data_IF_279236804973
#
_entry.id   IF_279236804973
#
_cell.length_a   1.000
_cell.length_b   1.000
_cell.length_c   1.000
_cell.angle_alpha   90.00
_cell.angle_beta   90.00
_cell.angle_gamma   90.00
#
_symmetry.space_group_name_H-M   'P 1'
#
loop_
_entity.id
_entity.type
_entity.pdbx_description
1 polymer ?
#
# COMPACT_ATOMS: atom_id res chain seq x y z
N UNK A 1 25.44 -19.69 32.61
CA UNK A 1 24.46 -18.58 31.98
C UNK A 1 25.14 -18.24 31.36
N UNK A 2 24.85 -18.58 29.57
CA UNK A 2 25.88 -17.91 28.50
C UNK A 2 25.06 -17.63 27.36
N UNK A 3 24.81 -16.01 27.30
CA UNK A 3 24.55 -15.34 25.91
C UNK A 3 25.81 -15.74 25.24
N UNK A 4 24.87 -15.81 23.86
CA UNK A 4 25.75 -15.19 22.69
C UNK A 4 25.08 -14.61 21.56
N UNK A 5 24.35 -13.48 21.16
CA UNK A 5 23.37 -13.08 20.15
C UNK A 5 25.02 -12.01 19.98
N UNK A 6 25.47 -12.77 18.75
CA UNK A 6 25.78 -11.47 17.38
C UNK A 6 27.11 -12.40 16.02
N UNK A 7 25.91 -12.66 15.30
CA UNK A 7 26.07 -13.93 13.86
C UNK A 7 25.97 -13.20 13.16
N UNK A 8 26.14 -12.14 12.44
CA UNK A 8 25.66 -11.15 11.37
C UNK A 8 26.72 -12.27 9.85
N UNK A 9 25.62 -13.15 9.04
CA UNK A 9 26.08 -13.46 8.26
C UNK A 9 25.64 -13.04 7.13
N UNK A 10 26.19 -11.54 6.06
CA UNK A 10 26.03 -11.40 4.78
C UNK A 10 27.37 -12.69 4.27
N UNK A 11 26.11 -13.41 3.42
CA UNK A 11 26.76 -14.07 2.42
C UNK A 11 25.61 -14.34 1.32
N UNK A 12 25.82 -13.54 -0.20
CA UNK A 12 25.52 -14.40 -1.24
C UNK A 12 24.54 -15.48 -1.43
N UNK A 13 23.87 -14.68 -2.73
CA UNK A 13 22.81 -15.39 -2.87
C UNK A 13 23.56 -17.33 -3.83
N UNK A 14 23.22 -17.97 -3.02
CA UNK A 14 23.44 -19.28 -2.85
C UNK A 14 22.22 -20.35 -2.69
N UNK A 15 22.35 -21.53 -3.88
CA UNK A 15 21.20 -22.55 -4.07
C UNK A 15 20.74 -22.83 -2.41
N UNK A 16 19.40 -22.62 -2.08
CA UNK A 16 19.04 -22.34 -0.77
C UNK A 16 18.74 -24.38 -1.21
N UNK A 17 18.93 -24.74 0.05
CA UNK A 17 18.88 -26.18 0.39
C UNK A 17 17.15 -26.49 1.03
N UNK A 18 16.56 -27.44 -0.12
CA UNK A 18 15.17 -27.51 -0.34
C UNK A 18 14.94 -28.56 1.30
N UNK A 19 15.95 -28.95 2.23
CA UNK A 19 15.90 -29.71 3.49
C UNK A 19 15.45 -28.71 4.68
N UNK A 20 15.35 -27.42 4.67
CA UNK A 20 15.32 -26.60 5.61
C UNK A 20 13.81 -26.87 6.14
N UNK A 21 13.80 -26.99 7.15
CA UNK A 21 12.37 -26.75 8.21
C UNK A 21 12.40 -26.11 9.07
N UNK A 22 11.06 -25.25 9.03
CA UNK A 22 10.69 -24.08 10.31
C UNK A 22 10.12 -24.46 11.19
N UNK A 23 9.99 -24.19 12.12
CA UNK A 23 8.65 -24.24 13.25
C UNK A 23 7.69 -22.97 12.99
N UNK A 24 6.29 -23.53 12.43
CA UNK A 24 5.10 -22.72 12.16
C UNK A 24 5.10 -21.72 13.81
N UNK A 25 4.53 -20.68 13.95
CA UNK A 25 4.47 -20.22 15.50
C UNK A 25 3.08 -20.25 15.65
N UNK A 26 1.76 -20.48 14.37
CA UNK A 26 0.59 -20.78 14.78
C UNK A 26 0.47 -22.41 14.82
N UNK A 27 0.66 -23.40 14.01
CA UNK A 27 0.21 -24.78 13.89
C UNK A 27 0.84 -25.23 14.57
N UNK A 28 2.31 -25.29 15.44
CA UNK A 28 3.36 -25.62 15.91
C UNK A 28 4.04 -26.99 15.05
N UNK A 29 4.37 -26.82 13.67
CA UNK A 29 4.61 -27.91 12.75
C UNK A 29 5.64 -27.31 12.57
N UNK A 30 6.56 -28.28 12.20
CA UNK A 30 7.81 -27.94 11.18
C UNK A 30 7.60 -28.59 9.46
N UNK A 31 7.38 -27.20 8.93
CA UNK A 31 7.10 -27.18 7.50
C UNK A 31 8.30 -26.72 6.52
N UNK A 32 8.12 -27.36 5.09
CA UNK A 32 9.50 -26.78 4.29
C UNK A 32 9.33 -25.39 4.29
N UNK A 33 10.71 -24.56 4.38
CA UNK A 33 11.39 -23.39 4.48
C UNK A 33 10.54 -22.46 3.31
N UNK A 34 10.14 -23.72 1.68
CA UNK A 34 9.53 -23.19 0.75
C UNK A 34 8.15 -22.38 1.23
N UNK A 35 7.70 -23.38 2.92
CA UNK A 35 6.16 -22.39 3.15
C UNK A 35 6.16 -21.11 3.68
N UNK A 36 7.25 -21.04 4.26
CA UNK A 36 7.52 -19.30 4.23
C UNK A 36 8.32 -18.52 3.08
N UNK A 37 8.98 -18.61 2.32
CA UNK A 37 9.80 -17.81 1.64
C UNK A 37 8.60 -16.95 0.38
N UNK A 38 6.83 -17.38 0.44
CA UNK A 38 6.22 -16.41 0.02
C UNK A 38 6.57 -14.93 0.90
N UNK A 39 6.74 -13.69 -0.35
CA UNK A 39 6.97 -12.39 0.50
C UNK A 39 5.01 -11.93 0.24
N UNK A 40 4.20 -11.97 1.53
CA UNK A 40 3.08 -11.30 1.48
C UNK A 40 3.52 -10.06 2.53
N UNK A 41 3.20 -8.87 1.45
CA UNK A 41 3.39 -7.44 2.40
C UNK A 41 2.47 -6.88 3.03
N UNK A 42 2.48 -6.60 4.49
CA UNK A 42 1.38 -6.29 5.01
C UNK A 42 1.73 -4.35 4.59
N UNK A 43 2.75 -4.05 3.88
CA UNK A 43 2.94 -2.34 3.01
C UNK A 43 3.87 -2.74 2.25
N UNK A 44 3.79 -1.79 1.29
CA UNK A 44 4.38 -1.38 0.46
C UNK A 44 6.11 -1.58 0.67
N UNK A 45 6.27 -1.50 2.01
CA UNK A 45 7.32 -0.45 2.25
C UNK A 45 7.93 -1.95 3.56
N UNK A 46 7.16 -2.40 4.26
CA UNK A 46 7.78 -3.10 5.30
C UNK A 46 7.30 -4.51 4.89
N UNK A 47 8.47 -5.17 4.45
CA UNK A 47 8.41 -6.78 4.35
C UNK A 47 8.81 -7.73 5.56
N UNK A 48 8.54 -8.97 5.89
CA UNK A 48 8.78 -9.50 7.11
C UNK A 48 10.50 -10.42 6.64
N UNK A 49 11.40 -9.97 7.55
CA UNK A 49 12.98 -10.33 6.87
C UNK A 49 12.82 -11.82 7.26
N UNK A 50 12.10 -12.60 8.64
CA UNK A 50 11.72 -13.88 8.16
C UNK A 50 10.70 -14.16 9.08
N UNK A 51 10.10 -15.21 8.11
CA UNK A 51 8.27 -15.21 8.52
C UNK A 51 8.12 -16.49 9.19
N UNK A 52 7.34 -16.37 10.67
CA UNK A 52 7.46 -17.31 11.40
C UNK A 52 6.01 -18.04 11.16
N UNK A 53 5.08 -17.49 10.38
CA UNK A 53 3.90 -18.26 9.93
C UNK A 53 3.53 -19.14 8.30
N UNK A 54 3.70 -19.99 8.75
CA UNK A 54 3.37 -21.22 7.51
C UNK A 54 2.39 -20.57 6.58
N UNK A 55 2.16 -20.28 5.52
CA UNK A 55 1.54 -20.03 3.98
C UNK A 55 -0.20 -20.73 3.88
N UNK A 56 0.12 -21.97 5.27
CA UNK A 56 -1.12 -22.77 5.01
C UNK A 56 -1.63 -21.79 6.29
N UNK A 57 -1.29 -21.86 7.33
CA UNK A 57 -2.05 -21.01 8.31
C UNK A 57 -1.99 -19.67 7.67
N UNK A 58 -1.22 -18.42 7.04
CA UNK A 58 -2.07 -17.64 6.63
C UNK A 58 -3.14 -17.89 5.71
N UNK A 59 -3.06 -18.61 4.66
CA UNK A 59 -4.54 -18.98 4.30
C UNK A 59 -5.95 -19.41 4.95
N UNK A 60 -5.57 -19.93 5.92
CA UNK A 60 -6.48 -20.27 6.80
C UNK A 60 -6.90 -19.52 7.67
N UNK A 61 -5.90 -18.30 7.94
CA UNK A 61 -6.44 -16.70 8.83
C UNK A 61 -7.27 -15.93 7.83
N UNK A 62 -6.47 -15.97 6.42
CA UNK A 62 -7.70 -14.77 5.82
C UNK A 62 -9.61 -15.72 5.27
N UNK A 63 -8.81 -16.70 5.10
CA UNK A 63 -10.13 -17.40 5.28
C UNK A 63 -11.59 -17.16 6.49
N UNK A 64 -10.84 -17.38 7.64
CA UNK A 64 -11.73 -17.54 8.64
C UNK A 64 -12.18 -15.74 8.85
N UNK A 65 -11.07 -14.98 7.81
CA UNK A 65 -11.75 -13.65 8.28
C UNK A 65 -12.54 -13.21 6.85
N UNK A 66 -12.71 -14.19 5.81
CA UNK A 66 -13.37 -13.64 4.48
C UNK A 66 -15.32 -14.38 4.90
N UNK A 67 -15.05 -15.39 5.73
CA UNK A 67 -15.92 -15.64 5.79
C UNK A 67 -16.58 -14.85 7.35
N UNK A 68 -16.10 -14.19 7.92
CA UNK A 68 -16.98 -13.40 8.71
C UNK A 68 -17.24 -11.94 8.30
N UNK A 69 -17.26 -11.81 6.86
CA UNK A 69 -17.76 -10.49 6.27
C UNK A 69 -16.21 -9.20 6.57
N UNK A 70 -15.35 -10.09 7.29
CA UNK A 70 -13.90 -8.56 7.67
C UNK A 70 -12.76 -8.58 6.79
N UNK A 71 -13.35 -8.98 5.11
CA UNK A 71 -12.39 -8.75 4.39
C UNK A 71 -11.37 -7.71 4.01
N UNK A 72 -11.76 -6.33 4.63
CA UNK A 72 -10.84 -4.73 4.09
C UNK A 72 -9.86 -4.63 5.36
N UNK A 73 -10.32 -5.75 6.54
CA UNK A 73 -9.38 -5.41 7.85
C UNK A 73 -8.75 -6.63 8.12
N UNK A 74 -7.96 -7.23 7.38
CA UNK A 74 -7.27 -8.51 7.76
C UNK A 74 -5.71 -8.70 8.20
N UNK A 75 -5.37 -7.98 9.74
CA UNK A 75 -4.43 -8.01 10.08
C UNK A 75 -3.26 -9.33 10.16
N UNK A 76 -2.07 -8.94 9.71
CA UNK A 76 -1.19 -9.71 9.10
C UNK A 76 -1.48 -11.07 10.47
N UNK A 77 -1.38 -12.16 10.61
CA UNK A 77 -0.88 -13.00 11.63
C UNK A 77 0.45 -13.40 11.95
N UNK A 78 1.35 -12.71 11.33
CA UNK A 78 3.03 -12.31 12.12
C UNK A 78 2.97 -11.87 13.05
N UNK A 79 3.94 -12.52 14.02
CA UNK A 79 3.98 -12.21 15.85
C UNK A 79 4.64 -10.27 15.65
N UNK A 80 3.92 -9.86 16.59
CA UNK A 80 4.24 -8.54 16.45
C UNK A 80 3.76 -7.53 15.41
N UNK A 81 3.32 -8.21 14.11
CA UNK A 81 2.86 -7.34 12.86
C UNK A 81 1.16 -7.32 13.15
N UNK A 82 1.64 -5.60 13.29
CA UNK A 82 -0.01 -4.95 13.98
C UNK A 82 -0.63 -4.27 12.23
N UNK A 83 0.14 -4.73 10.96
CA UNK A 83 -0.04 -4.25 10.00
C UNK A 83 -1.42 -4.77 8.83
N UNK A 84 -2.01 -4.56 8.59
CA UNK A 84 -2.82 -4.93 7.51
C UNK A 84 -2.55 -6.07 6.58
N UNK A 85 -3.04 -6.97 5.99
CA UNK A 85 -2.53 -7.74 4.64
C UNK A 85 -2.95 -6.66 3.65
N UNK A 86 -1.70 -7.00 2.57
CA UNK A 86 -2.36 -5.60 1.41
C UNK A 86 -3.16 -6.64 0.28
N UNK A 87 -3.76 -6.27 -0.59
CA UNK A 87 -4.79 -7.32 -1.60
C UNK A 87 -3.78 -7.79 -2.42
N UNK A 88 -2.85 -7.41 -2.71
CA UNK A 88 -1.89 -8.42 -3.22
C UNK A 88 -1.37 -9.63 -2.80
N UNK A 89 -0.90 -9.43 -1.23
CA UNK A 89 -1.13 -10.67 -0.56
C UNK A 89 -2.44 -11.80 0.04
N UNK A 90 -3.46 -10.74 -0.50
CA UNK A 90 -4.45 -11.74 -0.02
C UNK A 90 -4.67 -12.55 -1.44
N UNK A 91 -4.69 -11.85 -2.44
CA UNK A 91 -4.87 -12.79 -3.77
C UNK A 91 -3.61 -13.51 -4.18
N UNK A 92 -2.69 -13.53 -3.75
CA UNK A 92 -1.62 -14.30 -3.84
C UNK A 92 -1.64 -15.79 -2.92
N UNK A 93 -2.03 -15.81 -1.86
CA UNK A 93 -2.36 -16.90 -1.00
C UNK A 93 -3.50 -17.34 -1.49
N UNK A 94 -4.74 -16.80 -2.03
CA UNK A 94 -6.14 -17.40 -2.40
C UNK A 94 -5.84 -18.29 -3.73
N UNK A 95 -4.89 -17.63 -4.85
CA UNK A 95 -4.45 -18.14 -5.64
C UNK A 95 -3.72 -19.00 -5.66
N UNK A 96 -2.68 -19.39 -4.82
CA UNK A 96 -1.60 -20.57 -4.13
C UNK A 96 -2.51 -21.21 -4.09
N UNK A 97 -3.39 -21.67 -2.94
CA UNK A 97 -4.29 -22.88 -2.29
C UNK A 97 -5.31 -22.93 -3.20
N UNK A 98 -5.79 -22.02 -4.63
CA UNK A 98 -6.73 -22.50 -5.61
C UNK A 98 -8.20 -21.72 -4.97
N UNK A 99 -8.18 -20.86 -4.37
CA UNK A 99 -9.42 -20.72 -3.18
C UNK A 99 -10.65 -19.63 -4.15
N UNK A 100 -10.59 -19.99 -5.50
CA UNK A 100 -11.31 -19.27 -6.90
C UNK A 100 -12.62 -18.67 -6.09
N UNK A 101 -13.06 -19.19 -5.94
CA UNK A 101 -14.39 -18.59 -5.46
C UNK A 101 -14.27 -16.96 -4.68
N UNK A 102 -13.54 -17.74 -3.31
CA UNK A 102 -13.20 -16.51 -2.32
C UNK A 102 -12.94 -15.27 -3.19
N UNK A 103 -11.65 -15.90 -4.11
CA UNK A 103 -11.06 -14.82 -5.01
C UNK A 103 -11.68 -13.73 -5.43
N UNK A 104 -13.10 -14.59 -6.16
CA UNK A 104 -13.51 -13.78 -7.36
C UNK A 104 -14.79 -13.00 -6.07
N UNK A 105 -14.90 -13.38 -5.08
CA UNK A 105 -15.88 -12.62 -4.12
C UNK A 105 -14.85 -11.14 -3.59
N UNK A 106 -13.62 -11.60 -3.42
CA UNK A 106 -12.83 -10.29 -2.89
C UNK A 106 -12.46 -10.04 -3.69
N UNK A 107 -12.40 -10.06 -4.86
CA UNK A 107 -12.13 -8.97 -5.83
C UNK A 107 -13.59 -8.27 -6.53
N UNK A 108 -14.28 -8.82 -6.35
CA UNK A 108 -15.43 -8.25 -6.71
C UNK A 108 -15.95 -6.85 -5.72
N UNK A 109 -15.73 -7.44 -4.04
CA UNK A 109 -15.79 -6.50 -3.34
C UNK A 109 -14.70 -5.02 -3.50
N UNK A 110 -13.41 -5.39 -3.46
CA UNK A 110 -12.61 -4.40 -4.06
C UNK A 110 -12.84 -3.43 -4.96
N UNK A 111 -13.31 -4.41 -6.14
CA UNK A 111 -14.18 -3.46 -7.50
C UNK A 111 -14.88 -2.63 -6.63
N UNK A 112 -16.14 -2.85 -6.05
CA UNK A 112 -17.19 -2.25 -5.73
C UNK A 112 -16.46 -0.91 -4.75
N UNK A 113 -15.56 -1.58 -3.82
CA UNK A 113 -14.90 -0.27 -3.15
C UNK A 113 -14.61 0.68 -3.57
N UNK A 114 -13.76 0.25 -4.90
CA UNK A 114 -12.82 1.14 -5.46
C UNK A 114 -13.88 2.40 -6.44
N UNK A 115 -15.19 1.75 -6.95
CA UNK A 115 -15.90 2.68 -7.60
C UNK A 115 -16.79 3.33 -6.54
N UNK A 116 -16.94 3.19 -5.65
CA UNK A 116 -17.36 4.11 -4.28
C UNK A 116 -16.69 5.20 -3.94
N UNK A 117 -15.74 4.91 -3.71
CA UNK A 117 -14.19 5.70 -3.42
C UNK A 117 -13.75 7.09 -4.20
N UNK A 118 -13.95 6.47 -5.84
CA UNK A 118 -13.87 7.30 -6.80
C UNK A 118 -15.66 8.26 -7.17
N UNK A 119 -16.62 7.69 -7.23
CA UNK A 119 -17.79 8.33 -6.95
C UNK A 119 -17.86 9.15 -6.40
N UNK A 120 -17.46 8.94 -4.82
CA UNK A 120 -16.83 10.22 -3.61
C UNK A 120 -16.38 11.29 -4.32
N UNK A 121 -15.66 10.78 -4.82
CA UNK A 121 -14.22 12.14 -5.64
C UNK A 121 -14.69 13.11 -6.60
N UNK A 122 -15.39 12.36 -7.23
CA UNK A 122 -16.36 12.67 -8.71
C UNK A 122 -17.43 13.85 -8.48
N UNK A 123 -17.91 12.99 -7.09
CA UNK A 123 -19.62 14.00 -7.59
C UNK A 123 -20.11 13.87 -5.90
N UNK A 124 -18.92 14.43 -4.99
CA UNK A 124 -19.22 14.78 -3.52
C UNK A 124 -18.77 16.07 -3.57
N UNK A 125 -18.73 17.14 -2.54
CA UNK A 125 -17.69 18.12 -1.91
C UNK A 125 -17.62 17.57 -0.37
N UNK A 126 -16.63 17.95 -0.20
CA UNK A 126 -16.56 18.24 1.61
C UNK A 126 -17.42 19.20 2.49
N UNK A 127 -18.19 19.22 3.17
CA UNK A 127 -18.46 20.19 4.01
C UNK A 127 -17.65 21.03 4.77
N UNK A 128 -17.30 22.77 4.57
CA UNK A 128 -16.38 23.28 5.07
C UNK A 128 -16.77 23.56 6.82
N UNK A 129 -17.79 22.93 7.39
CA UNK A 129 -17.88 22.68 8.68
C UNK A 129 -17.14 21.54 8.86
N UNK A 130 -17.43 20.04 8.85
CA UNK A 130 -17.40 18.85 9.06
C UNK A 130 -16.57 18.00 8.44
N UNK A 131 -16.26 18.52 7.12
CA UNK A 131 -15.69 17.76 6.42
C UNK A 131 -16.02 16.24 5.95
N UNK A 132 -16.99 16.03 6.08
CA UNK A 132 -18.25 14.93 5.88
C UNK A 132 -18.48 15.34 3.85
N UNK A 133 -18.13 14.46 3.11
CA UNK A 133 -18.80 13.99 1.61
C UNK A 133 -20.26 14.49 1.76
N UNK A 134 -20.58 15.03 0.66
CA UNK A 134 -21.88 15.67 0.71
C UNK A 134 -22.12 15.85 -1.16
N UNK A 135 -22.86 14.80 -1.77
CA UNK A 135 -23.50 14.28 -2.73
C UNK A 135 -24.57 15.77 -2.88
N UNK A 136 -24.42 16.04 -4.10
CA UNK A 136 -25.19 17.70 -4.37
C UNK A 136 -26.66 16.65 -5.64
N UNK A 137 -27.84 16.54 -4.60
CA UNK A 137 -29.15 16.29 -4.82
C UNK A 137 -29.77 17.11 -5.72
N UNK A 138 -29.40 18.61 -6.06
CA UNK A 138 -30.60 19.14 -7.63
C UNK A 138 -30.70 20.30 -6.87
N UNK A 139 -30.93 21.00 -7.99
CA UNK A 139 -32.05 22.62 -7.73
C UNK A 139 -31.28 23.65 -7.29
N UNK A 140 -30.88 23.74 -6.59
CA UNK A 140 -30.16 24.59 -5.62
C UNK A 140 -29.09 24.88 -5.48
N UNK A 141 -28.09 26.03 -4.59
CA UNK A 141 -26.86 26.55 -4.58
C UNK A 141 -26.78 26.60 -3.03
N UNK A 142 -27.46 26.76 -2.66
CA UNK A 142 -27.47 27.22 -0.82
C UNK A 142 -27.27 25.49 -0.68
N UNK A 143 -26.60 25.15 0.39
CA UNK A 143 -26.97 23.36 0.75
C UNK A 143 -26.44 24.18 2.34
N UNK A 144 -27.42 23.27 3.22
CA UNK A 144 -27.06 22.49 4.27
C UNK A 144 -26.80 21.44 4.74
N UNK A 145 -25.42 21.18 5.70
CA UNK A 145 -25.12 20.02 6.15
C UNK A 145 -25.86 19.37 7.04
N UNK A 146 -26.60 17.81 6.85
CA UNK A 146 -27.17 17.61 7.91
C UNK A 146 -26.68 16.73 9.28
N UNK A 147 -25.11 16.85 8.93
CA UNK A 147 -24.43 16.94 10.11
C UNK A 147 -24.09 17.77 11.16
N UNK A 148 -23.69 18.42 10.67
CA UNK A 148 -23.24 20.07 11.38
C UNK A 148 -24.17 21.30 11.29
N UNK A 149 -24.86 20.88 10.11
CA UNK A 149 -25.85 22.56 10.19
C UNK A 149 -25.29 23.39 9.30
N UNK A 150 -24.25 23.75 9.05
CA UNK A 150 -23.72 24.28 8.22
C UNK A 150 -23.66 24.67 7.05
N UNK A 151 -24.39 25.80 6.95
CA UNK A 151 -25.20 26.45 5.40
C UNK A 151 -23.80 26.68 4.55
N UNK A 152 -23.93 26.58 3.41
CA UNK A 152 -22.73 27.25 2.55
C UNK A 152 -22.99 27.04 1.15
N UNK A 153 -22.98 27.85 0.24
CA UNK A 153 -23.14 27.96 -1.38
C UNK A 153 -22.20 26.68 -2.08
N UNK A 154 -22.43 25.96 -2.61
CA UNK A 154 -21.79 24.80 -2.92
C UNK A 154 -21.05 24.81 -4.49
N UNK A 155 -21.23 26.07 -5.32
CA UNK A 155 -20.64 26.68 -5.90
C UNK A 155 -19.16 27.32 -5.49
N UNK A 156 -19.55 28.02 -3.89
CA UNK A 156 -18.31 28.42 -3.60
C UNK A 156 -17.58 27.36 -3.11
N UNK A 157 -17.59 26.41 -2.28
CA UNK A 157 -16.74 25.75 -1.86
C UNK A 157 -16.53 24.80 -2.96
N UNK A 158 -16.62 24.42 -4.45
CA UNK A 158 -16.30 23.96 -5.44
C UNK A 158 -15.36 24.78 -6.03
N UNK A 159 -15.15 25.91 -6.13
CA UNK A 159 -14.32 27.21 -6.14
C UNK A 159 -12.62 26.67 -5.40
N UNK A 160 -12.89 27.18 -4.13
CA UNK A 160 -12.09 27.10 -2.89
C UNK A 160 -11.62 25.86 -3.47
N UNK A 161 -11.84 24.28 -3.32
CA UNK A 161 -11.06 23.09 -3.93
C UNK A 161 -10.38 23.67 -4.91
N UNK A 162 -10.96 23.84 -6.25
CA UNK A 162 -10.35 24.18 -7.30
C UNK A 162 -8.50 24.86 -7.04
N UNK A 163 -9.14 26.18 -6.61
CA UNK A 163 -7.64 26.61 -6.48
C UNK A 163 -6.76 26.15 -5.50
N UNK A 164 -7.42 25.71 -4.05
CA UNK A 164 -6.50 24.97 -3.49
C UNK A 164 -5.35 23.63 -3.90
N UNK A 165 -6.16 22.99 -5.14
CA UNK A 165 -5.66 21.82 -6.36
C UNK A 165 -4.22 22.27 -6.92
N UNK A 166 -4.45 23.63 -7.53
CA UNK A 166 -3.92 24.78 -8.56
C UNK A 166 -2.84 25.21 -7.14
N UNK A 167 -3.07 26.08 -5.72
CA UNK A 167 -1.53 26.27 -5.49
C UNK A 167 -0.67 24.58 -4.65
N UNK A 168 -1.05 23.49 -4.39
CA UNK A 168 -0.79 22.37 -4.36
C UNK A 168 0.24 22.21 -5.36
N UNK A 169 -0.24 22.03 -6.47
CA UNK A 169 0.53 21.37 -7.93
C UNK A 169 1.63 22.75 -7.99
N UNK A 170 1.29 23.63 -7.55
CA UNK A 170 2.61 24.95 -8.00
C UNK A 170 3.49 24.70 -6.89
N UNK A 171 3.37 24.16 -5.53
CA UNK A 171 4.49 23.76 -4.77
C UNK A 171 5.33 22.89 -4.89
N UNK A 172 4.86 21.62 -5.95
CA UNK A 172 5.60 20.65 -6.03
C UNK A 172 6.92 21.20 -7.58
N UNK A 173 6.38 22.39 -8.04
CA UNK A 173 6.68 22.56 -9.30
C UNK A 173 8.41 23.36 -9.18
N UNK A 174 8.32 23.92 -7.42
CA UNK A 174 9.36 24.77 -7.13
C UNK A 174 10.98 23.54 -7.14
N UNK A 175 11.41 23.50 -8.35
CA UNK A 175 12.84 23.52 -8.47
C UNK A 175 14.22 24.34 -8.52
N UNK A 176 14.66 24.21 -7.23
CA UNK A 176 15.12 25.06 -6.32
C UNK A 176 16.36 25.59 -7.61
N UNK A 177 16.86 26.58 -7.47
CA UNK A 177 17.74 27.24 -9.13
C UNK A 177 19.08 26.46 -8.89
N UNK A 178 19.62 26.22 -7.67
CA UNK A 178 20.62 24.91 -7.26
C UNK A 178 21.03 23.95 -8.25
N UNK A 179 19.19 23.08 -8.21
CA UNK A 179 19.53 22.06 -8.82
C UNK A 179 19.76 21.55 -10.29
N UNK A 180 18.75 23.05 -11.01
CA UNK A 180 19.14 23.41 -12.32
C UNK A 180 20.54 23.80 -12.59
N UNK A 181 21.49 24.37 -12.10
CA UNK A 181 22.99 24.80 -11.79
C UNK A 181 23.51 23.32 -11.97
N UNK A 182 23.45 22.23 -10.79
CA UNK A 182 24.10 21.07 -10.53
C UNK A 182 23.88 19.97 -11.85
N UNK A 183 22.63 20.07 -12.62
CA UNK A 183 22.65 18.85 -13.69
C UNK A 183 23.26 19.38 -14.68
N UNK A 184 23.46 20.84 -14.62
CA UNK A 184 23.92 21.68 -16.28
C UNK A 184 25.51 21.78 -16.12
N UNK A 185 25.96 21.37 -15.20
CA UNK A 185 27.62 21.45 -14.29
C UNK A 185 27.97 19.80 -14.67
N UNK A 186 26.95 18.95 -14.22
CA UNK A 186 26.94 17.39 -14.67
C UNK A 186 27.11 17.11 -16.00
N UNK A 187 26.63 17.51 -16.73
CA UNK A 187 26.03 18.05 -18.18
C UNK A 187 27.36 17.91 -18.68
N UNK A 188 28.62 19.00 -18.91
CA UNK A 188 29.15 19.71 -19.24
C UNK A 188 30.62 18.52 -18.44
N UNK A 189 30.42 18.01 -17.70
CA UNK A 189 31.57 17.29 -17.16
C UNK A 189 31.54 15.82 -17.93
N UNK A 190 30.36 15.91 -18.06
CA UNK A 190 29.88 14.29 -19.29
C UNK A 190 30.75 14.59 -20.79
N UNK A 191 30.44 16.06 -20.91
CA UNK A 191 30.62 16.50 -22.62
C UNK A 191 32.22 16.10 -22.71
N UNK A 192 33.02 16.62 -21.36
CA UNK A 192 34.10 17.08 -21.02
C UNK A 192 34.89 15.32 -21.27
N UNK A 193 34.14 14.85 -20.54
CA UNK A 193 34.68 12.67 -20.24
C UNK A 193 34.46 12.52 -21.66
N UNK A 194 33.58 12.69 -22.16
CA UNK A 194 32.97 11.98 -23.75
C UNK A 194 34.05 12.32 -24.63
N UNK A 195 34.64 13.72 -25.03
CA UNK A 195 35.50 14.27 -25.94
C UNK A 195 36.51 13.72 -25.66
N UNK A 196 37.20 13.94 -24.36
CA UNK A 196 38.75 13.29 -23.83
C UNK A 196 38.55 11.70 -23.98
N UNK A 197 37.74 10.83 -24.04
CA UNK A 197 37.63 9.66 -24.25
C UNK A 197 37.74 9.44 -26.06
N UNK A 198 37.07 9.99 -27.04
CA UNK A 198 36.54 10.23 -28.23
C UNK A 198 37.79 10.38 -28.91
N UNK A 199 38.79 11.51 -28.11
CA UNK A 199 40.41 12.02 -28.60
C UNK A 199 41.41 11.31 -28.34
N UNK A 200 40.84 9.64 -27.87
CA UNK A 200 42.28 9.08 -27.64
C UNK A 200 42.13 7.20 -28.25
#
# INVERSE_FOLDING_TARGET
>A
MNNPLTGILKTSYSKFNSNIRILCSVCLCYRSYVLFSTNYCCSSLKKHVQRQVCDSCVHQHILSKLYSCLASCIICPEFNCSLYLSSSAICDILLKYESNELLNDYLCEQQWQGKSDEWIKRYTLRCPGCYVPIEKTGGCDEMICIRCQTHFYWSKVKRNMSENKKQRLKSFSVIHPSIVVIIFVIFLVFLIVATVIYYK
#
